data_IF_485553110366
#
_entry.id   IF_485553110366
#
_cell.length_a   1.000
_cell.length_b   1.000
_cell.length_c   1.000
_cell.angle_alpha   90.00
_cell.angle_beta   90.00
_cell.angle_gamma   90.00
#
_symmetry.space_group_name_H-M   'P 1'
#
loop_
_entity.id
_entity.type
_entity.pdbx_description
1 polymer ?
#
# COMPACT_ATOMS: atom_id res chain seq x y z
N UNK A 1 -21.13 -7.76 -8.07
CA UNK A 1 -20.36 -7.85 -6.55
C UNK A 1 -20.47 -6.33 -6.49
N UNK A 2 -20.59 -5.98 -5.02
CA UNK A 2 -21.13 -4.40 -4.73
C UNK A 2 -19.15 -3.82 -4.33
N UNK A 3 -19.13 -2.75 -4.39
CA UNK A 3 -18.07 -2.09 -4.05
C UNK A 3 -17.58 -2.49 -2.84
N UNK A 4 -18.48 -2.52 -1.63
CA UNK A 4 -17.87 -2.62 -0.53
C UNK A 4 -17.93 -4.13 -0.10
N UNK A 5 -17.94 -5.21 -0.99
CA UNK A 5 -17.32 -6.56 -0.78
C UNK A 5 -15.77 -6.31 -1.68
N UNK A 6 -15.68 -5.85 -2.44
CA UNK A 6 -14.27 -5.07 -3.12
C UNK A 6 -13.30 -5.22 -2.09
N UNK A 7 -13.59 -3.80 -1.21
CA UNK A 7 -12.96 -3.25 -0.20
C UNK A 7 -13.08 -4.38 0.82
N UNK A 8 -14.11 -4.89 1.47
CA UNK A 8 -13.55 -6.06 2.21
C UNK A 8 -12.51 -6.99 1.98
N UNK A 9 -12.84 -7.72 0.98
CA UNK A 9 -11.91 -8.62 0.82
C UNK A 9 -10.31 -8.16 -0.45
N UNK A 10 -10.11 -6.67 -0.48
CA UNK A 10 -8.90 -6.11 -0.63
C UNK A 10 -8.23 -6.10 1.09
N UNK A 11 -9.02 -5.46 1.98
CA UNK A 11 -8.73 -5.50 3.12
C UNK A 11 -7.87 -6.74 3.96
N UNK A 12 -8.96 -8.09 3.61
CA UNK A 12 -8.78 -9.11 3.76
C UNK A 12 -7.92 -10.11 3.09
N UNK A 13 -7.32 -9.67 2.05
CA UNK A 13 -6.34 -10.49 1.44
C UNK A 13 -5.19 -9.82 2.05
N UNK A 14 -4.93 -8.35 2.87
CA UNK A 14 -4.09 -8.21 3.59
C UNK A 14 -3.69 -8.68 4.72
N UNK A 15 -4.65 -9.61 5.11
CA UNK A 15 -4.29 -10.02 6.54
C UNK A 15 -4.54 -11.20 6.40
N UNK A 16 -4.83 -12.19 5.34
CA UNK A 16 -5.24 -13.64 5.48
C UNK A 16 -4.01 -14.38 4.86
N UNK A 17 -3.72 -15.41 4.88
CA UNK A 17 -2.79 -16.14 4.10
C UNK A 17 -3.43 -16.33 2.70
N UNK A 18 -4.62 -16.40 2.15
CA UNK A 18 -5.69 -15.97 1.35
C UNK A 18 -5.24 -14.90 0.21
N UNK A 19 -3.97 -13.94 0.34
CA UNK A 19 -3.60 -13.47 -0.29
C UNK A 19 -2.73 -14.20 -1.23
N UNK A 20 -1.87 -15.44 -0.92
CA UNK A 20 -0.92 -16.08 -1.85
C UNK A 20 -1.77 -16.71 -3.30
N UNK A 21 -2.96 -17.26 -3.19
CA UNK A 21 -3.86 -18.01 -4.19
C UNK A 21 -4.12 -16.82 -5.18
N UNK A 22 -4.50 -15.70 -4.37
CA UNK A 22 -5.82 -14.15 -4.90
C UNK A 22 -4.33 -13.86 -5.73
N UNK A 23 -3.24 -13.61 -5.33
CA UNK A 23 -2.16 -12.97 -5.82
C UNK A 23 -1.89 -13.26 -7.37
N UNK A 24 -2.44 -14.90 -7.44
CA UNK A 24 -2.03 -15.08 -9.18
C UNK A 24 -3.64 -15.61 -9.56
N UNK A 25 -4.58 -15.23 -9.30
CA UNK A 25 -6.00 -15.39 -9.56
C UNK A 25 -6.41 -14.49 -10.77
N UNK A 26 -7.10 -14.72 -11.32
CA UNK A 26 -7.63 -14.08 -12.89
C UNK A 26 -8.65 -13.27 -12.40
N UNK A 27 -8.94 -12.72 -11.01
CA UNK A 27 -9.61 -11.35 -10.67
C UNK A 27 -9.32 -10.41 -10.28
N UNK A 28 -7.76 -9.98 -10.66
CA UNK A 28 -6.63 -8.62 -10.24
C UNK A 28 -7.19 -8.28 -9.09
N UNK A 29 -7.07 -8.74 -7.90
CA UNK A 29 -7.20 -9.12 -6.67
C UNK A 29 -5.60 -8.15 -6.33
N UNK A 30 -4.57 -8.41 -6.80
CA UNK A 30 -2.96 -7.97 -6.63
C UNK A 30 -2.90 -6.62 -7.19
N UNK A 31 -3.49 -6.69 -8.73
CA UNK A 31 -3.81 -5.36 -9.23
C UNK A 31 -3.68 -4.31 -8.57
N UNK A 32 -5.31 -4.22 -8.14
CA UNK A 32 -6.11 -3.66 -7.36
C UNK A 32 -5.13 -3.31 -6.38
N UNK A 33 -4.55 -4.13 -5.17
CA UNK A 33 -4.18 -3.67 -4.06
C UNK A 33 -3.07 -2.82 -4.59
N UNK A 34 -2.33 -3.42 -5.14
CA UNK A 34 -0.68 -2.62 -5.85
C UNK A 34 -1.44 -1.15 -6.16
N UNK A 35 -2.61 -0.65 -7.31
CA UNK A 35 -2.98 0.22 -7.40
C UNK A 35 -3.63 1.39 -6.19
N UNK A 36 -4.06 0.62 -4.50
CA UNK A 36 -4.35 0.92 -3.95
C UNK A 36 -2.66 1.45 -2.93
N UNK A 37 -1.89 0.60 -2.89
CA UNK A 37 -0.23 0.76 -2.40
C UNK A 37 0.49 2.40 -2.91
N UNK A 38 0.30 2.29 -4.12
CA UNK A 38 0.77 3.16 -5.37
C UNK A 38 -0.12 4.51 -5.13
N UNK A 39 -1.56 4.75 -4.75
CA UNK A 39 -2.02 6.13 -4.55
C UNK A 39 -2.30 6.56 -2.89
N UNK A 40 -2.24 5.43 -2.10
CA UNK A 40 -1.73 6.04 -0.67
C UNK A 40 -0.13 6.62 -0.37
N UNK A 41 0.53 5.85 -1.14
CA UNK A 41 2.07 6.45 -1.00
C UNK A 41 1.74 8.04 -1.93
N UNK A 42 1.32 8.11 -3.26
CA UNK A 42 1.44 9.43 -3.87
C UNK A 42 0.69 10.52 -2.69
N UNK A 43 -0.70 9.87 -2.63
CA UNK A 43 -2.07 10.92 -1.59
C UNK A 43 -1.28 11.46 -0.48
N UNK A 44 -0.61 10.28 0.33
CA UNK A 44 0.03 10.50 1.70
C UNK A 44 1.34 11.24 1.57
N UNK A 45 2.13 11.09 0.78
CA UNK A 45 3.56 12.27 0.25
C UNK A 45 3.16 13.32 -0.13
N UNK A 46 2.08 13.37 -1.16
CA UNK A 46 1.07 14.70 -1.63
C UNK A 46 0.63 15.81 -0.28
N UNK A 47 0.05 15.22 0.33
CA UNK A 47 -0.45 15.86 1.84
C UNK A 47 1.00 16.12 2.60
N UNK A 48 2.15 15.27 2.55
CA UNK A 48 3.39 15.49 3.53
C UNK A 48 3.53 16.72 3.28
N UNK A 49 3.57 17.16 1.69
CA UNK A 49 4.83 18.59 1.26
C UNK A 49 3.50 19.52 1.21
N UNK A 50 2.48 19.30 1.52
CA UNK A 50 1.55 21.12 1.60
C UNK A 50 0.98 20.88 2.51
N UNK A 51 0.71 20.40 3.71
CA UNK A 51 0.31 20.51 4.83
C UNK A 51 1.55 20.29 6.26
N UNK A 52 2.16 20.85 6.51
CA UNK A 52 2.89 20.83 7.43
C UNK A 52 2.28 20.50 8.77
N UNK A 53 1.68 20.57 9.22
CA UNK A 53 0.49 20.47 10.54
C UNK A 53 0.15 18.29 10.36
N UNK A 54 0.47 17.88 8.90
CA UNK A 54 -0.23 16.53 9.25
C UNK A 54 1.01 15.69 9.28
N UNK A 55 2.36 16.20 8.56
CA UNK A 55 3.62 15.80 8.75
C UNK A 55 3.80 14.91 9.79
N UNK A 56 4.23 15.02 11.03
CA UNK A 56 4.00 13.95 12.05
C UNK A 56 2.93 12.72 12.02
N UNK A 57 1.73 12.78 11.82
CA UNK A 57 1.33 12.08 11.96
C UNK A 57 1.21 10.89 10.19
N UNK A 58 1.54 11.61 9.22
CA UNK A 58 1.46 11.23 8.20
C UNK A 58 2.81 10.27 8.02
N UNK A 59 4.18 10.65 8.72
CA UNK A 59 5.41 9.51 8.94
C UNK A 59 4.92 8.76 9.82
N UNK A 60 4.40 8.70 11.21
CA UNK A 60 3.75 7.51 11.90
C UNK A 60 2.76 6.95 11.71
N UNK A 61 1.97 6.64 10.10
CA UNK A 61 0.72 6.03 9.23
C UNK A 61 2.04 5.32 8.57
N UNK A 62 3.19 6.11 7.96
CA UNK A 62 4.17 5.31 7.21
C UNK A 62 4.99 4.43 7.95
N UNK A 63 5.53 4.85 9.39
CA UNK A 63 6.05 3.52 10.30
C UNK A 63 5.38 2.87 10.27
N UNK A 64 4.20 2.59 11.20
CA UNK A 64 2.90 2.15 11.39
C UNK A 64 2.48 0.99 10.19
N UNK A 65 2.86 1.41 8.90
CA UNK A 65 2.43 0.38 7.70
C UNK A 65 3.74 -0.17 7.52
N UNK A 66 5.08 0.13 7.42
CA UNK A 66 6.19 -0.51 7.44
C UNK A 66 6.61 -1.62 8.43
N UNK A 67 6.15 -1.42 10.02
CA UNK A 67 5.91 -1.88 10.90
C UNK A 67 4.76 -3.57 10.46
N UNK A 68 3.53 -3.00 10.00
CA UNK A 68 2.50 -3.91 9.24
C UNK A 68 3.11 -4.98 8.48
N UNK A 69 4.02 -4.58 7.66
CA UNK A 69 4.64 -5.03 6.52
C UNK A 69 5.07 -6.76 6.98
N UNK A 70 6.59 -6.11 8.53
CA UNK A 70 6.76 -7.16 9.11
C UNK A 70 6.09 -8.11 9.67
N UNK A 71 5.16 -7.40 10.48
CA UNK A 71 3.98 -8.55 11.32
C UNK A 71 3.00 -9.39 9.88
N UNK A 72 2.94 -9.44 9.14
CA UNK A 72 2.58 -10.09 8.02
C UNK A 72 3.49 -11.01 7.62
N UNK A 73 4.43 -10.99 7.73
CA UNK A 73 5.58 -12.34 7.50
C UNK A 73 5.33 -13.34 8.67
N UNK A 74 4.29 -13.20 9.65
CA UNK A 74 3.91 -13.91 10.56
C UNK A 74 2.69 -14.92 10.45
N UNK A 75 2.09 -14.02 9.22
CA UNK A 75 0.61 -14.93 9.07
C UNK A 75 1.17 -15.87 8.35
N UNK A 76 -0.05 -17.26 8.40
CA UNK A 76 -0.25 -18.49 7.90
C UNK A 76 0.02 -18.45 6.94
N UNK A 77 1.32 -19.32 6.09
CA UNK A 77 1.13 -19.29 4.55
C UNK A 77 2.80 -19.84 4.25
N UNK A 78 2.88 -19.98 3.09
CA UNK A 78 4.07 -20.04 2.36
C UNK A 78 4.71 -18.56 2.96
N UNK A 79 5.86 -18.40 3.48
CA UNK A 79 6.50 -17.46 3.93
C UNK A 79 7.24 -16.40 2.39
N UNK A 80 7.43 -17.31 1.31
CA UNK A 80 8.14 -16.69 0.52
C UNK A 80 7.54 -15.99 -0.46
N UNK A 81 6.06 -16.67 -0.40
CA UNK A 81 5.12 -15.64 -1.07
C UNK A 81 4.34 -14.41 -0.61
N UNK A 82 4.41 -14.62 0.88
CA UNK A 82 4.18 -13.80 1.98
C UNK A 82 5.43 -12.55 1.37
N UNK A 83 6.54 -12.92 1.61
CA UNK A 83 7.66 -11.87 1.90
C UNK A 83 7.89 -11.26 0.80
N UNK A 84 7.52 -12.22 -0.40
CA UNK A 84 7.47 -11.29 -1.81
C UNK A 84 6.01 -10.01 -1.77
N UNK A 85 5.16 -10.58 -1.32
CA UNK A 85 3.90 -9.81 -1.54
C UNK A 85 4.03 -8.03 -0.37
N UNK A 86 4.60 -8.51 1.03
CA UNK A 86 5.05 -7.74 1.89
C UNK A 86 5.85 -6.75 1.26
N UNK A 87 7.36 -7.41 0.36
CA UNK A 87 8.30 -6.48 -0.28
C UNK A 87 7.59 -5.30 -1.68
N UNK A 88 6.68 -6.30 -2.01
CA UNK A 88 5.64 -5.58 -3.39
C UNK A 88 4.83 -4.59 -2.48
N UNK A 89 4.54 -4.41 -1.75
CA UNK A 89 3.66 -3.68 -1.32
C UNK A 89 4.47 -2.09 -0.65
N UNK A 90 5.71 -2.08 -0.15
CA UNK A 90 6.75 -1.40 0.13
C UNK A 90 7.14 -0.79 -0.82
N UNK A 91 7.38 -1.38 -1.89
CA UNK A 91 7.73 -1.12 -3.34
C UNK A 91 7.00 -0.25 -4.26
N UNK A 92 5.57 -0.47 -4.26
CA UNK A 92 4.34 -0.18 -4.68
C UNK A 92 4.35 1.26 -3.83
N UNK A 93 4.06 1.49 -2.67
CA UNK A 93 4.16 2.78 -1.86
C UNK A 93 5.27 3.31 -2.29
N UNK A 94 6.58 3.39 -2.32
CA UNK A 94 7.87 3.88 -2.64
C UNK A 94 7.53 4.63 -4.22
N UNK A 95 7.04 4.20 -4.64
CA UNK A 95 6.85 4.58 -6.12
C UNK A 95 6.00 5.85 -5.77
N UNK A 96 4.71 5.79 -5.56
CA UNK A 96 3.95 6.60 -4.80
C UNK A 96 4.10 7.48 -4.64
N UNK A 97 5.06 7.84 -3.47
CA UNK A 97 6.08 8.68 -2.76
C UNK A 97 6.99 9.24 -4.18
N UNK A 98 7.60 8.41 -4.52
CA UNK A 98 8.31 9.20 -5.55
C UNK A 98 7.83 10.13 -6.58
N UNK A 99 6.43 10.05 -7.37
CA UNK A 99 5.69 10.30 -8.23
C UNK A 99 5.17 11.49 -7.22
N UNK A 100 4.87 11.76 -6.17
CA UNK A 100 4.30 12.66 -5.61
C UNK A 100 5.62 13.62 -5.05
N UNK A 101 6.69 13.38 -5.11
CA UNK A 101 8.00 14.09 -5.15
C UNK A 101 8.28 14.69 -5.95
N UNK A 102 8.14 14.43 -7.50
CA UNK A 102 8.32 14.88 -8.46
C UNK A 102 7.53 15.69 -8.88
N UNK A 103 6.03 15.53 -8.80
CA UNK A 103 5.60 16.44 -9.02
C UNK A 103 5.32 17.62 -8.09
N UNK A 104 5.94 17.89 -6.80
CA UNK A 104 6.17 18.95 -5.72
C UNK A 104 7.96 19.56 -6.21
N UNK A 105 8.53 18.50 -7.02
CA UNK A 105 9.95 19.65 -7.50
C UNK A 105 9.28 19.89 -8.84
N UNK A 106 8.32 19.90 -9.80
CA UNK A 106 7.84 20.05 -11.29
C UNK A 106 6.94 21.60 -10.28
N UNK A 107 6.51 21.95 -9.29
CA UNK A 107 6.11 23.20 -8.64
C UNK A 107 4.22 22.60 -9.40
N UNK A 108 4.19 22.15 -9.19
CA UNK A 108 2.31 21.17 -10.06
C UNK A 108 1.52 21.89 -8.80
N UNK A 109 0.33 22.98 -9.06
CA UNK A 109 0.06 23.63 -8.46
C UNK A 109 -1.03 22.65 -7.48
N UNK A 110 -1.33 23.47 -6.33
CA UNK A 110 -2.30 22.57 -4.63
C UNK A 110 -3.45 22.46 -5.40
#
# INVERSE_FOLDING_TARGET
>A
MSWENDIFSLMYSDFGAVGVEELTSQFGLWVRNSIIHLWAGYVGFHQWFYHPDLRGTLQAVLIAYCLLQVVQLWTPGDFTLVALDSAWDIVAVAIGISWAWSDAMRGVPK
#
